data_IF_233380867163
#
_entry.id   IF_233380867163
#
_cell.length_a   1.000
_cell.length_b   1.000
_cell.length_c   1.000
_cell.angle_alpha   90.00
_cell.angle_beta   90.00
_cell.angle_gamma   90.00
#
_symmetry.space_group_name_H-M   'P 1'
#
loop_
_entity.id
_entity.type
_entity.pdbx_description
1 polymer ?
#
# COMPACT_ATOMS: atom_id res chain seq x y z
N UNK A 1 -21.66 6.11 -4.48
CA UNK A 1 -20.16 6.37 -4.96
C UNK A 1 -19.70 4.46 -4.87
N UNK A 2 -19.02 4.19 -5.78
CA UNK A 2 -17.73 2.59 -5.14
C UNK A 2 -17.32 2.90 -4.29
N UNK A 3 -17.16 1.93 -3.65
CA UNK A 3 -16.00 1.98 -3.09
C UNK A 3 -14.86 2.02 -3.33
N UNK A 4 -13.93 2.74 -2.44
CA UNK A 4 -13.05 3.44 -2.56
C UNK A 4 -11.66 2.67 -1.34
N UNK A 5 -10.67 2.68 -1.57
CA UNK A 5 -9.63 2.22 -1.09
C UNK A 5 -7.88 3.24 -1.11
N UNK A 6 -8.15 3.86 -0.10
CA UNK A 6 -6.95 4.57 0.19
C UNK A 6 -5.77 4.12 1.25
N UNK A 7 -4.97 3.98 0.39
CA UNK A 7 -3.62 3.23 0.83
C UNK A 7 -2.87 3.93 2.00
N UNK A 8 -2.61 3.92 3.18
CA UNK A 8 -1.27 3.77 3.96
C UNK A 8 0.10 3.40 3.61
N UNK A 9 1.08 4.51 4.06
CA UNK A 9 2.64 3.92 3.84
C UNK A 9 3.08 2.50 4.47
N UNK A 10 2.01 2.08 5.54
CA UNK A 10 2.38 0.51 5.73
C UNK A 10 2.01 -0.35 4.79
N UNK A 11 1.24 -0.34 3.82
CA UNK A 11 0.61 -1.01 2.89
C UNK A 11 1.99 -1.46 1.61
N UNK A 12 2.27 -0.19 1.51
CA UNK A 12 3.51 -0.06 0.29
C UNK A 12 5.26 -0.91 1.06
N UNK A 13 5.40 -0.85 2.42
CA UNK A 13 6.09 -1.22 3.37
C UNK A 13 6.22 -2.71 2.81
N UNK A 14 5.19 -3.17 3.86
CA UNK A 14 4.95 -4.69 3.47
C UNK A 14 4.17 -5.21 1.94
N UNK A 15 4.20 -4.48 0.90
CA UNK A 15 4.14 -4.55 -0.93
C UNK A 15 5.61 -5.26 -0.73
N UNK A 16 6.67 -4.24 -0.33
CA UNK A 16 8.24 -4.96 -0.84
C UNK A 16 8.80 -5.51 0.51
N UNK A 17 8.34 -5.54 1.56
CA UNK A 17 9.29 -6.38 2.42
C UNK A 17 9.05 -7.90 2.08
N UNK A 18 9.84 -8.31 2.83
CA UNK A 18 10.22 -10.02 3.05
C UNK A 18 9.18 -10.45 4.09
N UNK A 19 8.77 -10.00 4.70
CA UNK A 19 7.33 -10.55 5.63
C UNK A 19 6.23 -11.54 4.63
N UNK A 20 6.20 -12.97 4.56
CA UNK A 20 5.82 -12.86 3.34
C UNK A 20 3.83 -12.79 3.88
N UNK A 21 3.90 -13.02 5.03
CA UNK A 21 2.18 -12.68 5.25
C UNK A 21 2.00 -11.79 4.95
N UNK A 22 2.37 -10.53 5.78
CA UNK A 22 1.98 -9.15 5.04
C UNK A 22 2.10 -8.87 3.94
N UNK A 23 3.23 -9.14 3.32
CA UNK A 23 3.39 -8.93 1.69
C UNK A 23 1.96 -9.67 1.13
N UNK A 24 1.47 -10.85 1.27
CA UNK A 24 0.51 -11.25 0.77
C UNK A 24 -0.81 -10.25 0.71
N UNK A 25 -1.38 -10.15 2.15
CA UNK A 25 -2.17 -9.47 2.69
C UNK A 25 -2.11 -7.79 1.69
N UNK A 26 -0.96 -7.12 1.54
CA UNK A 26 -0.54 -6.17 0.58
C UNK A 26 -0.80 -6.06 -0.50
N UNK A 27 -0.21 -7.34 -1.42
CA UNK A 27 -0.97 -7.65 -2.45
C UNK A 27 -2.17 -7.84 -3.06
N UNK A 28 -2.91 -8.43 -2.14
CA UNK A 28 -4.73 -8.92 -2.29
C UNK A 28 -5.40 -7.24 -2.53
N UNK A 29 -4.80 -6.76 -1.28
CA UNK A 29 -5.40 -5.12 -1.36
C UNK A 29 -5.01 -4.39 -2.71
N UNK A 30 -3.88 -4.10 -3.15
CA UNK A 30 -3.21 -3.61 -4.54
C UNK A 30 -3.70 -3.92 -5.75
N UNK A 31 -3.97 -5.31 -5.60
CA UNK A 31 -4.18 -5.98 -6.79
C UNK A 31 -6.12 -6.00 -6.49
N UNK A 32 -6.56 -5.58 -5.84
CA UNK A 32 -7.85 -5.83 -5.56
C UNK A 32 -8.93 -5.25 -7.25
N UNK A 33 -9.78 -5.80 -7.26
CA UNK A 33 -10.76 -4.96 -7.93
C UNK A 33 -11.44 -3.81 -8.20
N UNK A 34 -10.84 -2.93 -6.89
CA UNK A 34 -11.36 -1.91 -6.37
C UNK A 34 -10.49 -0.58 -6.87
N UNK A 35 -10.31 0.31 -6.84
CA UNK A 35 -9.62 1.49 -7.19
C UNK A 35 -8.58 2.07 -6.16
N UNK A 36 -7.78 1.98 -6.34
CA UNK A 36 -7.09 2.24 -5.00
C UNK A 36 -6.29 3.15 -5.29
N UNK A 37 -6.13 4.43 -4.28
CA UNK A 37 -5.93 5.39 -4.55
C UNK A 37 -4.55 5.31 -3.26
N UNK A 38 -3.75 6.47 -3.71
CA UNK A 38 -2.64 6.75 -3.00
C UNK A 38 -2.11 8.44 -2.50
N UNK A 39 -2.20 9.12 -1.44
CA UNK A 39 -1.93 10.65 -1.58
C UNK A 39 -0.25 10.83 -1.40
N UNK A 40 -0.02 11.90 -1.94
CA UNK A 40 1.10 12.60 -1.71
C UNK A 40 1.95 12.63 -0.55
N UNK A 41 1.39 12.19 0.25
CA UNK A 41 2.36 12.48 1.53
C UNK A 41 2.44 10.91 2.04
N UNK A 42 1.91 10.01 1.53
CA UNK A 42 1.99 8.28 1.90
C UNK A 42 3.16 8.17 0.37
N UNK A 43 2.92 8.13 0.00
CA UNK A 43 4.73 8.04 -1.05
C UNK A 43 5.75 9.60 -0.91
N UNK A 44 5.56 10.25 0.02
CA UNK A 44 6.30 11.20 0.85
C UNK A 44 7.28 10.13 1.88
N UNK A 45 6.13 9.72 2.25
CA UNK A 45 6.45 8.62 3.74
C UNK A 45 7.39 7.70 3.58
N UNK A 46 6.68 7.21 2.19
CA UNK A 46 7.71 5.55 1.84
C UNK A 46 8.74 5.99 1.60
N UNK A 47 9.20 6.86 0.72
CA UNK A 47 10.31 7.34 0.34
C UNK A 47 11.28 7.70 1.33
N UNK A 48 11.09 8.24 2.50
CA UNK A 48 11.88 8.87 3.40
C UNK A 48 12.58 8.02 4.50
N UNK A 49 11.38 6.84 4.55
CA UNK A 49 11.46 5.58 5.51
C UNK A 49 12.18 4.25 4.75
N UNK A 50 12.40 4.58 4.05
CA UNK A 50 13.31 3.57 2.52
C UNK A 50 14.55 4.31 1.83
N UNK A 51 14.83 5.09 2.46
CA UNK A 51 16.22 5.73 1.79
C UNK A 51 16.92 6.33 2.81
#
# INVERSE_FOLDING_TARGET
>A
MPDRVFIDTNILIYFISNEKKKKLGAKEIMFSNKEVYISAQVISEFISDNY
#
